data_IF_077238752888
#
_entry.id   IF_077238752888
#
_cell.length_a   1.000
_cell.length_b   1.000
_cell.length_c   1.000
_cell.angle_alpha   90.00
_cell.angle_beta   90.00
_cell.angle_gamma   90.00
#
_symmetry.space_group_name_H-M   'P 1'
#
loop_
_entity.id
_entity.type
_entity.pdbx_description
1 polymer ?
#
# COMPACT_ATOMS: atom_id res chain seq x y z
N UNK A 1 3.73 -22.06 17.64
CA UNK A 1 3.87 -20.96 16.43
C UNK A 1 4.31 -22.16 15.24
N UNK A 2 3.94 -23.20 14.44
CA UNK A 2 4.50 -23.44 13.40
C UNK A 2 5.36 -22.85 12.48
N UNK A 3 6.41 -22.50 12.16
CA UNK A 3 7.56 -21.73 11.33
C UNK A 3 6.86 -22.08 10.29
N UNK A 4 5.93 -21.05 9.33
CA UNK A 4 5.12 -21.18 8.08
C UNK A 4 6.45 -21.23 7.09
N UNK A 5 7.09 -21.90 6.19
CA UNK A 5 7.94 -21.60 5.32
C UNK A 5 7.53 -21.28 4.20
N UNK A 6 7.96 -19.82 4.44
CA UNK A 6 7.39 -18.50 2.99
C UNK A 6 8.34 -18.62 1.60
N UNK A 7 7.09 -18.93 0.81
CA UNK A 7 7.79 -19.31 -0.74
C UNK A 7 8.11 -17.91 -1.22
N UNK A 8 8.73 -18.43 -2.56
CA UNK A 8 8.99 -16.49 -3.01
C UNK A 8 7.38 -16.30 -3.76
N UNK A 9 6.09 -17.84 -4.13
CA UNK A 9 4.95 -17.17 -4.76
C UNK A 9 4.56 -16.48 -3.88
N UNK A 10 4.20 -16.90 -2.41
CA UNK A 10 3.47 -15.90 -1.11
C UNK A 10 3.94 -14.57 -1.11
N UNK A 11 5.46 -14.21 -1.36
CA UNK A 11 6.04 -12.89 -1.49
C UNK A 11 5.47 -11.77 -2.21
N UNK A 12 5.65 -13.18 -3.83
CA UNK A 12 4.96 -12.05 -5.01
C UNK A 12 3.40 -11.68 -4.37
N UNK A 13 3.12 -12.62 -4.54
CA UNK A 13 1.54 -12.54 -3.97
C UNK A 13 1.04 -11.42 -2.97
N UNK A 14 1.65 -11.34 -1.93
CA UNK A 14 2.01 -10.05 -1.04
C UNK A 14 2.00 -8.68 -1.13
N UNK A 15 3.13 -8.76 -2.16
CA UNK A 15 3.60 -7.43 -3.39
C UNK A 15 2.80 -6.90 -3.91
N UNK A 16 1.99 -7.88 -5.04
CA UNK A 16 0.94 -7.63 -5.59
C UNK A 16 -0.28 -7.22 -5.26
N UNK A 17 -0.66 -7.43 -3.84
CA UNK A 17 -1.87 -7.15 -3.25
C UNK A 17 -1.63 -5.71 -2.41
N UNK A 18 -0.18 -5.09 -2.39
CA UNK A 18 0.59 -4.02 -2.14
C UNK A 18 0.48 -3.56 -3.17
N UNK A 19 0.93 -3.39 -4.20
CA UNK A 19 0.84 -2.72 -5.63
C UNK A 19 -0.17 -2.03 -5.92
N UNK A 20 -1.12 -3.47 -5.94
CA UNK A 20 -2.47 -3.44 -6.86
C UNK A 20 -4.08 -2.99 -5.97
N UNK A 21 -3.53 -3.44 -4.90
CA UNK A 21 -4.41 -3.30 -3.65
C UNK A 21 -5.46 -1.80 -3.35
N UNK A 22 -6.65 -1.90 -3.17
CA UNK A 22 -7.77 -1.03 -3.13
C UNK A 22 -7.67 -0.01 -1.93
N UNK A 23 -7.10 1.12 -1.75
CA UNK A 23 -6.91 2.12 -0.39
C UNK A 23 -8.07 2.53 0.73
N UNK A 24 -9.15 2.28 -0.31
CA UNK A 24 -10.86 2.92 0.09
C UNK A 24 -11.16 2.01 1.19
N UNK A 25 -10.67 1.13 1.68
CA UNK A 25 -10.95 0.56 2.75
C UNK A 25 -10.03 1.20 4.39
N UNK A 26 -8.80 1.95 3.93
CA UNK A 26 -7.77 2.51 5.23
C UNK A 26 -9.34 3.85 5.45
N UNK A 27 -9.42 4.42 4.09
CA UNK A 27 -10.14 5.91 4.17
C UNK A 27 -11.61 5.30 4.76
N UNK A 28 -12.51 4.55 4.16
CA UNK A 28 -13.64 4.03 4.91
C UNK A 28 -13.71 3.99 6.18
N UNK A 29 -12.53 3.66 7.18
CA UNK A 29 -11.90 2.86 8.11
C UNK A 29 -12.40 4.31 9.26
N UNK A 30 -11.58 5.37 8.70
CA UNK A 30 -11.03 6.71 8.70
C UNK A 30 -12.65 7.22 9.34
N UNK A 31 -13.73 7.06 8.66
CA UNK A 31 -15.05 7.63 9.03
C UNK A 31 -16.12 6.65 9.45
N UNK A 32 -16.03 5.53 10.01
CA UNK A 32 -16.44 4.76 10.65
C UNK A 32 -16.26 5.39 12.49
N UNK A 33 -18.04 5.99 12.79
CA UNK A 33 -18.49 6.31 13.87
C UNK A 33 -18.11 5.33 14.90
N UNK A 34 -18.87 4.31 14.71
CA UNK A 34 -18.44 2.85 15.73
C UNK A 34 -17.99 1.65 14.87
N UNK A 35 -16.41 1.80 14.68
CA UNK A 35 -16.12 0.49 13.96
C UNK A 35 -16.17 -0.77 14.92
N UNK A 36 -16.57 -1.76 14.96
CA UNK A 36 -16.38 -3.05 15.86
C UNK A 36 -15.30 -3.92 15.07
N UNK A 37 -15.14 -4.10 16.13
CA UNK A 37 -13.70 -5.36 16.05
C UNK A 37 -13.73 -6.19 14.96
N UNK A 38 -15.25 -6.97 15.01
CA UNK A 38 -15.54 -7.90 13.79
C UNK A 38 -15.71 -7.00 12.34
N UNK A 39 -16.14 -5.85 12.46
CA UNK A 39 -16.44 -5.39 11.15
C UNK A 39 -14.90 -5.22 10.49
N UNK A 40 -13.80 -4.27 12.06
CA UNK A 40 -12.47 -3.95 11.34
C UNK A 40 -11.44 -5.48 10.82
N UNK A 41 -12.15 -6.59 11.35
CA UNK A 41 -11.06 -7.83 11.12
C UNK A 41 -12.03 -8.52 9.53
N UNK A 42 -12.93 -8.09 9.11
CA UNK A 42 -13.46 -8.00 7.75
C UNK A 42 -12.76 -7.29 6.48
N UNK A 43 -12.38 -6.11 7.12
CA UNK A 43 -11.85 -4.92 6.26
C UNK A 43 -10.73 -5.38 5.47
N UNK A 44 -10.03 -5.51 3.95
CA UNK A 44 -9.06 -5.43 3.60
C UNK A 44 -8.30 -4.62 3.89
N UNK A 45 -7.31 -4.44 4.87
CA UNK A 45 -6.65 -3.22 5.39
C UNK A 45 -5.33 -3.74 4.63
N UNK A 46 -4.94 -4.38 4.05
CA UNK A 46 -3.41 -5.00 3.50
C UNK A 46 -2.55 -3.52 3.13
N UNK A 47 -3.08 -2.37 2.38
CA UNK A 47 -2.72 -1.06 2.18
C UNK A 47 -2.54 -0.05 3.31
N UNK A 48 -2.80 -0.46 4.37
CA UNK A 48 -2.30 0.57 6.08
C UNK A 48 -1.32 -0.08 6.23
N UNK A 49 -0.25 1.06 6.38
CA UNK A 49 1.06 0.68 6.82
C UNK A 49 0.92 1.41 8.38
N UNK A 50 -0.08 2.18 8.84
CA UNK A 50 -0.43 3.15 9.83
C UNK A 50 -1.86 3.86 10.05
N UNK A 51 -2.62 3.09 11.21
CA UNK A 51 -3.72 3.64 11.60
C UNK A 51 -3.98 4.43 13.18
N UNK A 52 -3.60 5.80 13.45
CA UNK A 52 -4.10 6.50 14.39
C UNK A 52 -5.26 6.94 14.42
N UNK A 53 -5.73 7.00 15.34
CA UNK A 53 -6.84 7.99 16.05
C UNK A 53 -6.83 8.75 17.84
N UNK A 54 -6.77 10.03 17.37
CA UNK A 54 -6.52 11.29 18.39
C UNK A 54 -7.40 11.26 19.19
N UNK A 55 -7.42 11.85 20.37
CA UNK A 55 -8.44 12.45 21.28
C UNK A 55 -9.72 13.29 21.05
N UNK A 56 -9.04 14.12 19.85
CA UNK A 56 -9.86 15.12 19.30
C UNK A 56 -10.06 14.67 18.39
N UNK A 57 -10.66 13.07 18.23
CA UNK A 57 -11.11 12.49 16.81
C UNK A 57 -10.41 12.43 15.29
N UNK A 58 -9.16 13.38 15.60
CA UNK A 58 -8.15 13.37 14.14
C UNK A 58 -8.12 11.87 14.33
N UNK A 59 -8.43 11.66 11.96
CA UNK A 59 -7.46 10.17 12.10
C UNK A 59 -6.33 10.66 11.32
N UNK A 60 -5.13 9.79 11.74
CA UNK A 60 -4.06 10.14 10.88
C UNK A 60 -3.80 8.72 10.35
N UNK A 61 -3.54 8.70 8.84
CA UNK A 61 -3.54 7.26 8.08
C UNK A 61 -2.08 7.36 7.48
N UNK A 62 -1.48 5.85 7.09
CA UNK A 62 -0.46 6.03 6.16
C UNK A 62 -0.80 4.87 5.37
N UNK A 63 -0.37 4.89 4.28
CA UNK A 63 -0.36 3.82 3.32
C UNK A 63 0.86 3.34 2.99
N UNK A 64 0.87 1.90 2.62
CA UNK A 64 2.51 1.54 2.62
C UNK A 64 2.43 1.74 0.75
N UNK A 65 3.91 2.04 0.63
CA UNK A 65 4.66 2.31 -0.62
C UNK A 65 4.14 2.00 -1.90
N UNK A 66 3.25 2.06 -2.50
CA UNK A 66 3.28 0.81 -3.83
C UNK A 66 3.99 1.49 -5.01
N UNK A 67 4.65 2.41 -4.93
CA UNK A 67 5.84 2.27 -5.85
C UNK A 67 7.23 1.62 -6.00
N UNK A 68 7.66 1.62 -4.74
CA UNK A 68 8.48 0.29 -3.94
C UNK A 68 7.99 -0.86 -4.17
N UNK A 69 6.69 -1.65 -4.04
CA UNK A 69 6.18 -2.69 -4.41
C UNK A 69 6.07 -2.78 -5.83
N UNK A 70 5.78 -1.85 -6.55
CA UNK A 70 5.77 -2.28 -8.21
C UNK A 70 7.24 -2.11 -8.48
N UNK A 71 8.07 -1.42 -7.98
CA UNK A 71 9.42 -1.68 -8.52
C UNK A 71 9.67 -3.09 -8.17
N UNK A 72 9.93 -3.52 -7.07
CA UNK A 72 10.41 -5.44 -6.43
C UNK A 72 9.84 -6.27 -7.35
N UNK A 73 8.37 -5.52 -7.78
CA UNK A 73 7.79 -6.86 -9.02
C UNK A 73 8.35 -6.68 -10.26
N UNK A 74 8.67 -5.26 -10.63
CA UNK A 74 9.15 -5.20 -12.18
C UNK A 74 10.59 -5.70 -11.89
N UNK A 75 11.57 -5.51 -11.18
CA UNK A 75 12.65 -6.35 -11.10
C UNK A 75 12.33 -8.15 -11.30
N UNK A 76 11.71 -8.58 -10.71
CA UNK A 76 11.49 -9.66 -10.27
C UNK A 76 10.97 -10.20 -11.77
N UNK A 77 10.11 -9.73 -12.66
CA UNK A 77 9.87 -9.89 -14.20
C UNK A 77 11.15 -10.06 -14.94
N UNK A 78 12.18 -9.66 -14.62
CA UNK A 78 13.81 -9.64 -15.28
C UNK A 78 13.47 -8.15 -15.97
N UNK A 79 12.82 -7.32 -15.69
CA UNK A 79 12.85 -5.73 -16.17
C UNK A 79 14.61 -5.28 -16.46
N UNK A 80 14.62 -5.06 -17.46
CA UNK A 80 15.89 -4.47 -18.10
C UNK A 80 17.11 -4.82 -17.23
N UNK A 81 18.42 -3.84 -17.77
CA UNK A 81 19.59 -3.06 -16.92
C UNK A 81 19.17 -2.11 -16.03
N UNK A 82 19.90 -2.49 -15.12
CA UNK A 82 19.87 -1.21 -13.89
C UNK A 82 19.48 -0.15 -14.05
N UNK A 83 19.75 0.73 -15.26
CA UNK A 83 18.94 1.97 -15.42
C UNK A 83 17.37 2.10 -16.05
N UNK A 84 16.74 0.85 -16.55
CA UNK A 84 15.50 1.08 -16.69
C UNK A 84 14.76 0.45 -15.70
N UNK A 85 15.48 -0.25 -14.27
CA UNK A 85 14.11 -0.48 -13.25
C UNK A 85 14.86 1.08 -12.76
N UNK A 86 15.73 1.94 -12.47
CA UNK A 86 15.88 3.25 -12.17
C UNK A 86 14.87 4.14 -12.79
N UNK A 87 14.67 4.37 -13.97
CA UNK A 87 14.01 5.45 -14.83
C UNK A 87 12.46 4.91 -14.86
N UNK A 88 12.19 3.26 -14.63
CA UNK A 88 10.32 3.14 -13.88
C UNK A 88 10.13 3.91 -12.76
N UNK A 89 11.07 3.95 -11.62
CA UNK A 89 10.79 3.97 -10.31
C UNK A 89 10.70 5.82 -10.48
N UNK A 90 11.18 6.09 -11.14
CA UNK A 90 11.59 8.05 -11.16
C UNK A 90 10.36 7.88 -12.45
N UNK A 91 9.86 7.63 -13.12
CA UNK A 91 8.68 7.64 -13.79
C UNK A 91 7.59 7.78 -12.78
N UNK A 92 7.32 6.60 -11.85
CA UNK A 92 6.53 6.23 -10.78
C UNK A 92 6.51 7.46 -9.97
N UNK A 93 7.44 7.44 -9.47
CA UNK A 93 7.80 8.88 -8.71
C UNK A 93 6.86 9.72 -8.72
N UNK A 94 7.23 10.46 -10.42
CA UNK A 94 7.15 11.98 -10.87
C UNK A 94 5.41 11.57 -11.18
N UNK A 95 4.70 10.35 -11.51
CA UNK A 95 3.38 10.58 -11.75
C UNK A 95 2.80 10.60 -10.37
N UNK A 96 3.44 10.31 -8.89
CA UNK A 96 2.66 10.18 -8.05
C UNK A 96 2.95 11.71 -7.51
N UNK A 97 3.75 12.73 -7.90
CA UNK A 97 4.18 14.35 -7.36
C UNK A 97 3.53 15.34 -8.46
N UNK A 98 2.73 14.64 -9.22
CA UNK A 98 1.93 15.40 -10.49
C UNK A 98 0.41 15.49 -10.44
N UNK A 99 -0.15 15.09 -8.97
CA UNK A 99 -0.88 15.73 -8.77
C UNK A 99 -1.47 16.82 -7.29
N UNK A 100 -0.82 17.54 -7.28
CA UNK A 100 -1.39 18.84 -6.50
C UNK A 100 -1.98 19.51 -7.32
N UNK A 101 -3.24 19.62 -7.85
CA UNK A 101 -3.98 21.09 -7.59
C UNK A 101 -5.47 20.55 -7.25
N UNK A 102 -5.69 19.96 -5.79
CA UNK A 102 -6.82 20.63 -5.27
C UNK A 102 -6.93 21.65 -4.36
N UNK A 103 -6.49 22.96 -5.05
CA UNK A 103 -6.73 23.95 -4.48
C UNK A 103 -7.86 24.76 -5.02
N UNK A 104 -9.43 24.76 -4.70
CA UNK A 104 -10.34 25.66 -5.11
C UNK A 104 -11.34 25.11 -4.54
#
# INVERSE_FOLDING_TARGET
MEKKEVRREDVIEALKEIAFGRVNRGVELAYLEDPTAERIRKMDLSTVAEFKRGANGAVEIKFVDRVKALGALYEMLGGGDENEAAEFLQALEQAGEEREPWRE
#
